data_IF_137117747649
#
_entry.id   IF_137117747649
#
_cell.length_a   1.000
_cell.length_b   1.000
_cell.length_c   1.000
_cell.angle_alpha   90.00
_cell.angle_beta   90.00
_cell.angle_gamma   90.00
#
_symmetry.space_group_name_H-M   'P 1'
#
loop_
_entity.id
_entity.type
_entity.pdbx_description
1 polymer ?
#
# COMPACT_ATOMS: atom_id res chain seq x y z
N UNK A 1 11.30 9.70 -14.86
CA UNK A 1 9.45 10.56 -14.77
C UNK A 1 8.69 10.11 -16.11
N UNK A 2 9.27 10.75 -17.21
CA UNK A 2 8.46 10.58 -18.20
C UNK A 2 7.67 9.04 -18.54
N UNK A 3 8.58 7.79 -18.19
CA UNK A 3 8.16 6.67 -18.91
C UNK A 3 6.96 6.47 -17.79
N UNK A 4 6.72 6.87 -16.32
CA UNK A 4 5.90 6.97 -15.67
C UNK A 4 4.59 7.55 -15.85
N UNK A 5 4.67 9.05 -16.13
CA UNK A 5 3.31 9.82 -16.59
C UNK A 5 2.96 10.22 -17.82
N UNK A 6 3.98 9.87 -18.71
CA UNK A 6 3.92 10.07 -19.93
C UNK A 6 3.75 11.11 -20.53
N UNK A 7 2.57 11.86 -21.27
CA UNK A 7 2.80 13.55 -22.00
C UNK A 7 2.14 14.20 -20.88
N UNK A 8 1.50 14.00 -19.67
CA UNK A 8 1.05 14.82 -19.23
C UNK A 8 1.22 15.32 -18.14
N UNK A 9 2.68 15.75 -18.26
CA UNK A 9 3.37 16.48 -16.98
C UNK A 9 3.11 17.49 -16.61
N UNK A 10 2.57 18.15 -17.72
CA UNK A 10 2.16 19.59 -17.53
C UNK A 10 0.86 19.46 -15.96
N UNK A 11 -0.10 18.50 -16.05
CA UNK A 11 -0.85 18.12 -14.86
C UNK A 11 -0.54 17.88 -13.25
N UNK A 12 1.10 17.92 -13.14
CA UNK A 12 1.48 17.31 -11.80
C UNK A 12 2.70 17.97 -11.54
N UNK A 13 2.95 18.40 -10.11
CA UNK A 13 3.48 19.16 -9.59
C UNK A 13 4.71 17.95 -8.94
N UNK A 14 6.29 18.04 -9.02
CA UNK A 14 7.36 17.26 -9.00
C UNK A 14 8.49 17.66 -7.84
N UNK A 15 8.99 17.00 -6.91
CA UNK A 15 10.29 17.27 -5.89
C UNK A 15 11.16 16.29 -6.04
N UNK A 16 12.25 15.78 -5.44
CA UNK A 16 12.96 14.82 -5.91
C UNK A 16 14.20 15.01 -4.18
N UNK A 17 14.50 14.06 -3.74
CA UNK A 17 15.38 13.76 -2.72
C UNK A 17 16.63 12.96 -3.21
N UNK A 18 17.47 13.39 -2.41
CA UNK A 18 18.81 13.06 -3.20
C UNK A 18 19.38 11.67 -2.32
N UNK A 19 19.13 10.18 -2.38
CA UNK A 19 19.21 9.12 -1.78
C UNK A 19 20.65 8.87 -1.39
N UNK A 20 21.12 8.82 -2.19
CA UNK A 20 22.90 8.24 -2.43
C UNK A 20 23.49 9.03 -3.42
N UNK A 21 24.56 9.54 -3.07
CA UNK A 21 25.68 9.74 -4.42
C UNK A 21 26.86 8.46 -4.29
N UNK A 22 26.97 8.03 -5.68
CA UNK A 22 28.49 6.86 -5.75
C UNK A 22 29.22 7.64 -7.09
N UNK A 23 30.56 7.34 -7.14
CA UNK A 23 31.77 8.02 -7.53
C UNK A 23 30.60 8.26 -9.33
N UNK A 24 30.25 8.12 -9.75
CA UNK A 24 29.68 8.16 -11.14
C UNK A 24 28.08 8.02 -11.07
N UNK A 25 27.12 7.94 -10.31
CA UNK A 25 26.06 7.89 -10.15
C UNK A 25 25.23 8.63 -9.47
N UNK A 26 24.31 8.65 -9.04
CA UNK A 26 23.35 9.61 -8.34
C UNK A 26 21.89 8.93 -8.17
N UNK A 27 21.72 8.31 -7.03
CA UNK A 27 20.00 7.73 -6.76
C UNK A 27 19.23 9.12 -6.02
N UNK A 28 18.38 8.98 -6.79
CA UNK A 28 17.21 10.46 -6.47
C UNK A 28 15.94 9.93 -6.47
N UNK A 29 15.57 9.87 -5.27
CA UNK A 29 13.69 9.26 -5.13
C UNK A 29 13.38 10.92 -5.59
N UNK A 30 11.96 10.86 -6.56
CA UNK A 30 11.27 11.35 -7.47
C UNK A 30 10.13 11.42 -6.63
N UNK A 31 9.10 12.21 -6.33
CA UNK A 31 7.71 12.38 -6.08
C UNK A 31 6.93 12.94 -7.02
N UNK A 32 5.93 12.71 -7.17
CA UNK A 32 4.95 13.27 -8.37
C UNK A 32 3.46 13.39 -7.74
N UNK A 33 3.15 14.65 -7.69
CA UNK A 33 1.69 14.85 -7.22
C UNK A 33 0.77 15.45 -8.13
N UNK A 34 -0.48 15.42 -8.64
CA UNK A 34 -1.51 16.08 -9.33
C UNK A 34 -1.71 17.60 -8.82
N UNK A 35 -1.43 18.63 -9.65
CA UNK A 35 -2.23 19.00 -9.52
C UNK A 35 -3.28 20.07 -8.44
N UNK A 36 -4.28 19.25 -8.86
CA UNK A 36 -5.60 18.95 -8.49
C UNK A 36 -5.63 18.25 -7.21
N UNK A 37 -4.78 17.48 -6.64
CA UNK A 37 -4.49 16.82 -5.51
C UNK A 37 -3.61 17.65 -4.69
N UNK A 38 -2.81 18.55 -5.11
CA UNK A 38 -1.94 19.64 -4.38
C UNK A 38 -3.06 20.84 -4.29
N UNK A 39 -4.09 21.13 -4.55
CA UNK A 39 -4.83 22.38 -4.50
C UNK A 39 -5.96 22.26 -3.71
N UNK A 40 -6.08 20.85 -3.46
CA UNK A 40 -7.14 20.36 -2.81
C UNK A 40 -7.02 19.98 -1.10
N UNK A 41 -5.26 19.87 -0.96
CA UNK A 41 -4.66 20.06 0.22
C UNK A 41 -4.91 21.63 0.76
N UNK A 42 -4.17 22.09 -0.18
CA UNK A 42 -3.98 23.72 -0.13
C UNK A 42 -5.05 24.31 0.57
N UNK A 43 -6.10 23.97 -0.20
CA UNK A 43 -7.52 24.81 0.49
C UNK A 43 -7.64 23.83 1.58
N UNK A 44 -8.09 22.51 1.63
CA UNK A 44 -7.99 22.10 3.59
C UNK A 44 -7.25 22.75 4.48
N UNK A 45 -6.28 22.48 4.22
CA UNK A 45 -5.21 23.80 5.20
C UNK A 45 -5.88 25.19 5.12
N UNK A 46 -6.18 25.78 4.44
CA UNK A 46 -6.64 27.44 4.44
C UNK A 46 -7.60 27.48 5.08
N UNK A 47 -8.62 26.23 4.80
CA UNK A 47 -10.15 26.09 5.42
C UNK A 47 -10.17 25.74 7.19
N UNK A 48 -8.77 24.59 7.49
CA UNK A 48 -8.41 24.61 8.83
C UNK A 48 -7.56 25.90 9.36
N UNK A 49 -7.26 26.90 8.73
CA UNK A 49 -6.44 27.86 9.06
C UNK A 49 -4.64 27.59 9.62
N UNK A 50 -4.54 26.66 8.78
CA UNK A 50 -3.57 25.98 8.89
C UNK A 50 -2.79 26.20 7.49
N UNK A 51 -1.01 26.57 7.73
CA UNK A 51 -0.42 26.92 6.60
C UNK A 51 0.24 25.79 6.21
N UNK A 52 0.02 25.03 4.77
CA UNK A 52 0.17 24.28 4.29
C UNK A 52 2.10 24.53 3.95
N UNK A 53 2.97 23.88 4.61
CA UNK A 53 4.36 23.47 4.29
C UNK A 53 5.39 22.59 3.56
N UNK A 54 4.10 21.38 3.34
CA UNK A 54 4.59 20.28 2.56
C UNK A 54 3.48 19.32 2.12
N UNK A 55 3.79 18.48 1.11
CA UNK A 55 3.22 17.22 1.17
C UNK A 55 4.59 16.15 0.79
N UNK A 56 3.98 15.14 1.60
CA UNK A 56 5.20 14.17 1.37
C UNK A 56 4.27 12.86 1.58
N UNK A 57 5.36 12.22 0.80
CA UNK A 57 4.76 10.46 0.60
C UNK A 57 4.58 9.81 2.17
N UNK A 58 3.68 9.04 2.28
CA UNK A 58 3.55 8.53 3.54
C UNK A 58 4.73 7.21 3.85
N UNK A 59 5.25 6.84 2.92
CA UNK A 59 6.26 5.79 2.67
C UNK A 59 7.57 6.62 3.43
N UNK A 60 8.02 8.04 3.40
CA UNK A 60 8.34 8.30 3.95
C UNK A 60 8.89 8.67 5.59
N UNK A 61 7.58 8.23 5.82
CA UNK A 61 7.33 8.75 7.04
C UNK A 61 7.67 7.13 7.92
N UNK A 62 7.61 6.00 6.74
CA UNK A 62 7.95 4.53 7.67
C UNK A 62 9.28 4.99 7.66
N UNK A 63 10.32 5.41 6.23
CA UNK A 63 11.27 4.95 6.64
C UNK A 63 12.46 5.73 8.03
N UNK A 64 11.93 7.01 8.28
CA UNK A 64 11.97 7.94 9.69
C UNK A 64 12.15 6.68 10.42
N UNK A 65 10.92 5.97 11.04
CA UNK A 65 10.65 5.16 12.04
C UNK A 65 11.92 4.01 12.16
N UNK A 66 11.86 3.47 10.99
CA UNK A 66 12.92 2.21 10.58
C UNK A 66 14.50 3.06 11.03
N UNK A 67 14.56 4.15 10.37
CA UNK A 67 15.76 4.62 10.86
C UNK A 67 16.04 4.82 12.24
N UNK A 68 15.61 5.21 13.17
CA UNK A 68 15.00 5.47 14.77
C UNK A 68 15.12 3.84 15.26
N UNK A 69 14.69 2.61 14.51
CA UNK A 69 15.37 1.24 15.18
C UNK A 69 16.55 1.29 14.89
N UNK A 70 17.08 1.91 14.08
CA UNK A 70 18.78 1.69 14.25
C UNK A 70 19.25 0.22 13.30
N UNK A 71 18.05 -0.26 12.30
CA UNK A 71 18.49 -1.44 11.38
C UNK A 71 18.57 -1.18 10.32
N UNK A 72 20.01 -0.81 9.93
CA UNK A 72 19.87 -0.52 8.35
C UNK A 72 20.32 -2.17 7.66
N UNK A 73 18.89 -2.76 7.46
CA UNK A 73 19.33 -4.05 6.39
C UNK A 73 18.19 -4.22 5.57
N UNK A 74 17.85 -4.85 4.97
CA UNK A 74 17.06 -5.08 3.58
C UNK A 74 15.66 -5.82 4.30
N UNK A 75 14.21 -4.68 4.55
CA UNK A 75 13.18 -5.60 5.09
C UNK A 75 11.97 -5.01 4.43
N UNK A 76 10.87 -5.71 4.70
CA UNK A 76 9.61 -5.19 3.65
C UNK A 76 8.86 -5.01 5.14
N UNK A 77 7.85 -3.95 4.92
CA UNK A 77 6.76 -3.36 6.13
C UNK A 77 5.49 -3.56 4.72
N UNK A 78 4.75 -4.54 5.38
CA UNK A 78 3.27 -4.75 5.70
C UNK A 78 2.31 -3.67 5.98
N UNK A 79 1.86 -3.19 5.09
CA UNK A 79 0.64 -1.44 5.45
C UNK A 79 -0.80 -2.91 5.12
N UNK A 80 -1.60 -3.28 5.74
CA UNK A 80 -2.79 -4.03 5.86
C UNK A 80 -3.85 -2.97 5.98
N UNK A 81 -4.29 -2.09 4.76
CA UNK A 81 -4.90 -0.97 4.66
C UNK A 81 -6.59 -1.79 4.17
N UNK A 82 -7.58 -0.95 4.49
CA UNK A 82 -8.98 -0.95 4.28
C UNK A 82 -9.53 -1.73 2.52
N UNK A 83 -8.68 -0.59 1.95
CA UNK A 83 -8.94 -0.61 0.70
C UNK A 83 -7.85 -1.52 -0.14
N UNK A 84 -6.60 -1.93 0.03
CA UNK A 84 -5.63 -2.15 -0.59
C UNK A 84 -4.76 -2.20 0.47
N UNK A 85 -3.86 -3.32 0.22
CA UNK A 85 -2.46 -4.02 0.80
C UNK A 85 -1.66 -3.52 -0.24
N UNK A 86 -0.81 -2.69 1.15
CA UNK A 86 0.70 -2.73 0.18
C UNK A 86 1.86 -3.37 1.41
N UNK A 87 3.35 -3.70 0.15
CA UNK A 87 4.22 -3.64 0.58
C UNK A 87 5.18 -3.06 0.22
N UNK A 88 5.84 -2.32 1.59
CA UNK A 88 6.45 -1.14 1.01
C UNK A 88 8.15 -1.90 1.32
N UNK A 89 9.08 -1.70 0.39
CA UNK A 89 10.74 -2.73 0.49
C UNK A 89 11.69 -1.86 0.75
N UNK A 90 12.40 -2.22 1.44
CA UNK A 90 13.29 -1.33 2.18
C UNK A 90 14.56 -1.72 1.28
N UNK A 91 15.91 -1.34 1.29
CA UNK A 91 17.57 -1.86 0.93
C UNK A 91 18.21 -1.43 1.41
N UNK A 92 19.06 -1.74 2.51
CA UNK A 92 19.63 -0.73 3.83
C UNK A 92 19.50 0.21 4.45
N UNK A 93 18.16 0.00 4.34
CA UNK A 93 16.98 1.23 5.36
C UNK A 93 16.48 2.05 4.81
N UNK A 94 16.78 2.14 3.09
CA UNK A 94 16.27 3.40 2.02
C UNK A 94 15.02 2.83 1.28
N UNK A 95 14.19 3.17 1.20
CA UNK A 95 12.85 3.10 0.51
C UNK A 95 13.40 2.62 -1.08
N UNK A 96 12.85 1.50 -1.42
CA UNK A 96 12.89 1.02 -2.88
C UNK A 96 11.45 1.49 -3.58
N UNK A 97 10.80 0.23 -3.35
CA UNK A 97 9.19 0.24 -4.28
C UNK A 97 8.33 0.09 -3.18
N UNK A 98 7.10 0.32 -3.73
CA UNK A 98 5.75 -0.15 -3.18
C UNK A 98 5.29 -1.32 -3.88
N UNK A 99 4.70 -2.29 -3.53
CA UNK A 99 3.89 -3.12 -4.44
C UNK A 99 2.71 -2.82 -3.78
N UNK A 100 1.48 -2.55 -4.34
CA UNK A 100 -0.38 -2.53 -4.08
C UNK A 100 -0.92 -3.65 -4.36
N UNK A 101 -0.99 -4.37 -3.36
CA UNK A 101 -2.78 -5.11 -4.20
C UNK A 101 -4.16 -4.94 -3.62
N UNK A 102 -5.05 -4.87 -4.31
CA UNK A 102 -6.34 -4.92 -4.05
C UNK A 102 -7.02 -7.06 -4.29
N UNK A 103 -8.44 -6.53 -3.22
CA UNK A 103 -8.80 -5.71 -2.45
C UNK A 103 -8.34 -5.82 -0.83
N UNK A 104 -8.17 -4.81 -0.22
CA UNK A 104 -7.65 -4.64 0.81
C UNK A 104 -8.48 -5.56 2.03
N UNK A 105 -8.69 -5.10 3.07
CA UNK A 105 -9.00 -5.66 4.41
C UNK A 105 -10.49 -5.54 5.14
N UNK A 106 -10.83 -4.93 3.98
CA UNK A 106 -12.75 -4.28 4.26
C UNK A 106 -13.44 -5.51 4.22
N UNK A 107 -13.23 -6.23 3.61
CA UNK A 107 -14.32 -7.44 4.10
C UNK A 107 -13.93 -8.26 4.98
N UNK A 108 -13.00 -8.28 5.65
CA UNK A 108 -12.35 -8.97 6.76
C UNK A 108 -13.34 -7.94 8.26
N UNK A 109 -12.96 -7.10 7.78
CA UNK A 109 -13.40 -5.77 8.42
C UNK A 109 -14.96 -5.92 8.76
N UNK A 110 -15.14 -5.77 7.73
CA UNK A 110 -16.71 -6.00 7.98
C UNK A 110 -16.97 -7.31 8.20
N UNK A 111 -16.37 -8.24 8.35
CA UNK A 111 -16.85 -9.42 9.11
C UNK A 111 -16.82 -9.46 11.00
N UNK A 112 -15.75 -9.07 10.67
CA UNK A 112 -15.55 -8.81 12.36
C UNK A 112 -16.44 -8.06 13.25
N UNK A 113 -17.15 -6.81 12.31
CA UNK A 113 -18.31 -6.09 13.29
C UNK A 113 -20.04 -6.77 13.03
N UNK A 114 -19.86 -7.71 12.06
CA UNK A 114 -21.25 -8.74 12.02
C UNK A 114 -21.76 -8.08 11.11
N UNK A 115 -20.95 -7.18 9.71
CA UNK A 115 -21.89 -6.90 9.05
C UNK A 115 -22.81 -8.23 7.95
N UNK A 116 -23.66 -7.83 7.42
CA UNK A 116 -24.31 -9.34 6.43
C UNK A 116 -23.12 -9.26 5.47
N UNK A 117 -22.99 -10.19 5.31
CA UNK A 117 -22.19 -11.17 3.79
C UNK A 117 -23.70 -10.92 2.87
N UNK A 118 -23.07 -10.29 1.73
CA UNK A 118 -23.62 -10.21 0.62
C UNK A 118 -24.05 -11.49 -0.11
N UNK A 119 -25.44 -12.17 0.05
CA UNK A 119 -25.52 -13.72 -1.17
C UNK A 119 -24.55 -13.87 -2.11
N UNK A 120 -24.98 -12.48 -3.01
CA UNK A 120 -23.86 -12.75 -4.23
C UNK A 120 -22.66 -12.76 -3.93
N UNK A 121 -21.78 -12.54 -3.17
CA UNK A 121 -20.74 -12.73 -2.98
C UNK A 121 -20.19 -14.21 -2.28
N UNK A 122 -21.18 -15.56 -1.89
CA UNK A 122 -20.97 -17.13 -1.62
C UNK A 122 -21.91 -17.36 -3.14
N UNK A 123 -20.77 -18.18 -3.69
CA UNK A 123 -21.30 -19.14 -4.79
C UNK A 123 -22.10 -20.06 -3.85
N UNK A 124 -23.33 -20.16 -3.46
CA UNK A 124 -24.21 -20.71 -3.17
C UNK A 124 -26.06 -20.63 -3.59
N UNK A 125 -26.40 -21.60 -3.98
CA UNK A 125 -28.02 -21.80 -3.79
C UNK A 125 -28.74 -20.82 -2.81
N UNK A 126 -29.65 -20.03 -2.91
CA UNK A 126 -30.17 -18.65 -2.31
C UNK A 126 -31.30 -18.93 -0.95
N UNK A 127 -31.24 -20.11 -0.83
CA UNK A 127 -31.73 -20.98 0.33
C UNK A 127 -30.99 -21.20 1.47
N UNK A 128 -29.66 -21.64 1.12
CA UNK A 128 -29.17 -22.86 1.76
C UNK A 128 -27.52 -21.61 2.04
N UNK A 129 -27.89 -20.83 1.05
CA UNK A 129 -26.51 -19.46 1.50
C UNK A 129 -27.31 -18.24 2.90
N UNK A 130 -28.83 -18.36 2.69
CA UNK A 130 -29.61 -17.16 3.74
C UNK A 130 -28.91 -17.82 5.51
N UNK A 131 -28.97 -18.97 5.67
CA UNK A 131 -28.86 -19.89 6.64
C UNK A 131 -27.80 -20.10 7.24
N UNK A 132 -27.05 -20.80 5.91
CA UNK A 132 -25.58 -20.56 6.32
C UNK A 132 -25.04 -19.02 6.73
N UNK A 133 -25.20 -18.12 5.68
CA UNK A 133 -24.08 -17.43 5.74
C UNK A 133 -24.34 -16.48 6.98
N UNK A 134 -25.36 -16.68 8.08
CA UNK A 134 -25.12 -16.11 9.52
C UNK A 134 -25.09 -17.19 10.60
N UNK A 135 -24.23 -18.21 10.18
CA UNK A 135 -23.72 -19.40 10.81
C UNK A 135 -22.28 -18.61 11.74
N UNK A 136 -21.91 -18.78 12.48
CA UNK A 136 -20.75 -18.38 13.40
C UNK A 136 -19.45 -19.67 12.80
N UNK A 137 -19.67 -20.23 12.38
CA UNK A 137 -18.97 -21.83 11.82
C UNK A 137 -18.80 -21.11 9.42
N UNK A 138 -19.83 -20.36 9.25
CA UNK A 138 -19.85 -20.08 8.01
C UNK A 138 -19.11 -18.67 7.89
N UNK A 139 -19.18 -17.60 8.77
CA UNK A 139 -18.35 -16.88 8.86
C UNK A 139 -16.78 -16.99 8.94
N UNK A 140 -16.28 -17.88 10.12
CA UNK A 140 -15.09 -18.24 9.99
C UNK A 140 -14.04 -19.38 9.50
N UNK A 141 -15.13 -19.31 8.74
CA UNK A 141 -14.55 -20.28 7.24
C UNK A 141 -14.38 -19.53 6.02
N UNK A 142 -15.34 -18.13 5.94
CA UNK A 142 -14.85 -17.29 5.33
C UNK A 142 -13.93 -16.24 5.33
N UNK A 143 -13.35 -16.04 6.70
CA UNK A 143 -12.43 -15.36 7.86
C UNK A 143 -11.16 -16.10 7.21
N UNK A 144 -11.39 -17.51 7.61
CA UNK A 144 -9.80 -18.34 6.75
C UNK A 144 -9.73 -18.25 5.58
N UNK A 145 -10.49 -18.47 4.73
CA UNK A 145 -10.27 -18.22 2.93
C UNK A 145 -9.67 -16.80 3.23
N UNK A 146 -10.30 -16.09 2.83
CA UNK A 146 -9.41 -14.48 3.13
C UNK A 146 -8.18 -14.73 3.99
N UNK A 147 -8.08 -14.66 4.87
CA UNK A 147 -6.75 -14.80 5.06
C UNK A 147 -5.46 -15.66 4.32
N UNK A 148 -6.13 -17.26 3.74
CA UNK A 148 -5.47 -17.63 3.11
C UNK A 148 -5.35 -16.66 1.90
N UNK A 149 -5.65 -15.98 1.10
CA UNK A 149 -5.97 -15.41 0.04
C UNK A 149 -4.68 -14.36 0.10
N UNK A 150 -5.22 -13.43 1.52
CA UNK A 150 -3.90 -11.87 1.70
C UNK A 150 -2.55 -12.81 1.28
N UNK A 151 -2.70 -14.02 2.32
CA UNK A 151 -1.02 -14.77 2.84
C UNK A 151 -0.31 -15.19 1.11
N UNK A 152 -1.32 -15.92 1.00
CA UNK A 152 -0.94 -16.24 -0.69
C UNK A 152 -0.49 -14.98 -1.89
N UNK A 153 -1.10 -13.88 -1.70
CA UNK A 153 -1.00 -12.78 -2.29
C UNK A 153 0.43 -12.51 -2.19
N UNK A 154 0.24 -12.24 -0.98
CA UNK A 154 2.19 -11.45 0.02
C UNK A 154 3.26 -12.49 -0.26
N UNK A 155 3.20 -13.72 -0.51
CA UNK A 155 3.78 -14.55 -0.72
C UNK A 155 4.32 -14.43 -2.01
N UNK A 156 3.71 -14.21 -3.02
CA UNK A 156 4.15 -14.31 -4.28
C UNK A 156 4.58 -12.55 -4.22
N UNK A 157 4.56 -12.08 -4.01
CA UNK A 157 4.82 -10.65 -4.18
C UNK A 157 6.30 -10.63 -3.90
N UNK A 158 6.39 -11.18 -2.29
CA UNK A 158 7.86 -11.03 -1.67
C UNK A 158 8.86 -12.07 -2.36
N UNK A 159 8.36 -13.40 -2.72
CA UNK A 159 8.79 -14.13 -3.76
C UNK A 159 9.62 -13.21 -5.15
N UNK A 160 8.38 -12.55 -6.06
CA UNK A 160 8.90 -11.81 -7.10
C UNK A 160 9.93 -11.05 -6.84
N UNK A 161 9.50 -10.56 -5.69
CA UNK A 161 10.62 -9.11 -4.73
C UNK A 161 12.18 -9.44 -5.10
N UNK A 162 12.08 -10.75 -4.24
CA UNK A 162 13.60 -11.64 -3.99
C UNK A 162 14.01 -12.13 -4.84
N UNK A 163 13.56 -12.89 -6.31
CA UNK A 163 14.10 -13.56 -7.58
C UNK A 163 14.18 -12.18 -8.35
N UNK A 164 13.44 -11.52 -8.85
CA UNK A 164 14.14 -10.11 -9.32
C UNK A 164 15.75 -9.08 -8.98
N UNK A 165 15.63 -9.47 -7.24
CA UNK A 165 16.74 -9.11 -6.69
C UNK A 165 17.97 -9.66 -6.24
N UNK A 166 17.79 -11.01 -6.54
CA UNK A 166 18.60 -11.99 -6.24
C UNK A 166 20.05 -11.90 -7.42
N UNK A 167 20.01 -11.31 -8.29
CA UNK A 167 20.98 -11.08 -9.28
C UNK A 167 21.96 -9.73 -8.99
N UNK A 168 21.75 -8.88 -7.97
CA UNK A 168 22.19 -7.88 -7.76
C UNK A 168 23.08 -7.76 -6.32
N UNK A 169 23.46 -8.99 -5.77
CA UNK A 169 23.97 -9.27 -4.81
C UNK A 169 25.20 -9.95 -5.56
#
# INVERSE_FOLDING_TARGET
VHDYIGNEMDKYVFDYAMIQTKERTMDLLGAACTKTLSQQFEKLAKMACLKLVGLVPAVLGLERILEYAQERKDYAVLDLGTQALRIHFFREGVYDITRTMEPGCEEIERLHRGDKIKLDELDMDAEDAFWTAQSEEAIDRHLQDRYQSIAVQIMRVLNFYSFNNADNT
#
